data_IF_225753811857
#
_entry.id   IF_225753811857
#
_cell.length_a   1.000
_cell.length_b   1.000
_cell.length_c   1.000
_cell.angle_alpha   90.00
_cell.angle_beta   90.00
_cell.angle_gamma   90.00
#
_symmetry.space_group_name_H-M   'P 1'
#
loop_
_entity.id
_entity.type
_entity.pdbx_description
1 polymer ?
#
# COMPACT_ATOMS: atom_id res chain seq x y z
N UNK A 1 -10.14 16.04 18.75
CA UNK A 1 -8.88 15.36 17.95
C UNK A 1 -7.38 16.21 18.36
N UNK A 2 -6.46 15.33 19.01
CA UNK A 2 -5.54 15.24 20.02
C UNK A 2 -4.40 15.84 18.95
N UNK A 3 -3.31 16.59 19.47
CA UNK A 3 -2.05 16.99 17.94
C UNK A 3 -1.31 15.87 17.82
N UNK A 4 -1.21 14.26 18.36
CA UNK A 4 -0.72 12.97 18.16
C UNK A 4 -1.44 12.49 16.57
N UNK A 5 -2.53 12.54 16.99
CA UNK A 5 -3.55 11.78 15.71
C UNK A 5 -3.61 12.81 14.68
N UNK A 6 -3.38 13.96 14.33
CA UNK A 6 -3.53 14.97 13.46
C UNK A 6 -1.68 14.67 12.96
N UNK A 7 -0.61 14.37 13.36
CA UNK A 7 0.26 14.67 12.55
C UNK A 7 0.75 12.99 12.22
N UNK A 8 0.30 11.89 12.44
CA UNK A 8 -0.07 10.74 12.37
C UNK A 8 -0.81 10.66 10.82
N UNK A 9 -2.03 11.11 10.79
CA UNK A 9 -2.52 12.04 9.67
C UNK A 9 -1.86 12.91 8.51
N UNK A 10 -0.90 13.57 9.03
CA UNK A 10 -0.15 14.29 8.23
C UNK A 10 1.22 13.39 7.27
N UNK A 11 1.12 12.35 8.04
CA UNK A 11 2.63 11.58 7.79
C UNK A 11 1.92 10.58 7.21
N UNK A 12 0.85 10.16 6.95
CA UNK A 12 -0.03 9.43 5.95
C UNK A 12 -0.25 9.50 4.38
N UNK A 13 -0.86 11.25 4.86
CA UNK A 13 -1.22 12.00 3.63
C UNK A 13 0.21 12.46 3.04
N UNK A 14 1.28 12.57 3.42
CA UNK A 14 2.69 12.77 2.81
C UNK A 14 3.07 11.84 2.40
N UNK A 15 3.25 10.84 2.52
CA UNK A 15 3.64 9.18 1.64
C UNK A 15 2.96 9.21 0.98
N UNK A 16 1.33 9.12 1.12
CA UNK A 16 0.25 9.04 -0.10
C UNK A 16 0.52 9.99 -1.10
N UNK A 17 1.04 11.21 -0.91
CA UNK A 17 1.30 12.12 -1.91
C UNK A 17 2.79 11.89 -2.77
N UNK A 18 3.92 11.56 -1.97
CA UNK A 18 5.04 10.65 -2.67
C UNK A 18 4.63 9.87 -3.07
N UNK A 19 3.93 8.58 -2.76
CA UNK A 19 3.46 8.08 -3.27
C UNK A 19 3.03 7.97 -5.13
N UNK A 20 2.06 8.87 -4.95
CA UNK A 20 1.22 9.72 -6.17
C UNK A 20 2.16 9.95 -7.22
N UNK A 21 3.03 11.22 -6.76
CA UNK A 21 3.48 11.38 -7.71
C UNK A 21 4.82 10.73 -8.22
N UNK A 22 5.45 9.91 -7.29
CA UNK A 22 6.63 9.30 -7.80
C UNK A 22 6.14 8.11 -8.31
N UNK A 23 4.47 7.37 -8.73
CA UNK A 23 4.44 6.45 -9.86
C UNK A 23 3.17 6.91 -10.42
N UNK A 24 3.00 8.57 -10.31
CA UNK A 24 1.88 9.09 -11.65
C UNK A 24 0.49 8.85 -11.64
N UNK A 25 0.48 7.62 -10.58
CA UNK A 25 -0.97 6.76 -10.49
C UNK A 25 -1.30 6.77 -8.70
N UNK A 26 -2.64 6.42 -9.06
CA UNK A 26 -3.67 6.52 -7.76
C UNK A 26 -3.24 5.16 -7.16
N UNK A 27 -2.69 4.08 -8.00
CA UNK A 27 -3.16 2.50 -8.09
C UNK A 27 -1.65 1.93 -8.48
N UNK A 28 -1.12 0.92 -7.58
CA UNK A 28 0.11 0.43 -7.96
C UNK A 28 -0.09 -1.10 -8.60
N UNK A 29 0.92 -1.07 -9.57
CA UNK A 29 1.02 -2.69 -10.12
C UNK A 29 1.77 -3.28 -8.57
N UNK A 30 1.50 -4.94 -9.42
CA UNK A 30 2.50 -6.10 -8.01
C UNK A 30 3.71 -5.74 -8.39
N UNK A 31 4.60 -5.22 -9.25
CA UNK A 31 6.07 -4.71 -9.32
C UNK A 31 6.73 -3.26 -7.98
N UNK A 32 5.17 -2.23 -8.32
CA UNK A 32 5.60 -1.47 -7.78
C UNK A 32 5.20 -1.51 -6.20
N UNK A 33 4.56 -2.20 -6.02
CA UNK A 33 4.03 -2.93 -4.56
C UNK A 33 5.38 -3.31 -3.92
N UNK A 34 5.51 -4.41 -4.77
CA UNK A 34 6.57 -5.04 -4.37
C UNK A 34 8.00 -4.29 -3.89
N UNK A 35 8.72 -3.19 -4.61
CA UNK A 35 9.09 -2.42 -4.24
C UNK A 35 9.08 -1.67 -3.03
N UNK A 36 7.85 -1.37 -2.74
CA UNK A 36 7.07 -0.27 -1.70
C UNK A 36 7.38 -1.09 -0.48
N UNK A 37 6.91 -2.68 -0.49
CA UNK A 37 6.66 -3.36 0.61
C UNK A 37 8.42 -3.74 0.83
N UNK A 38 9.26 -3.59 0.23
CA UNK A 38 10.41 -4.21 0.28
C UNK A 38 10.72 -5.70 0.16
N UNK A 39 9.71 -6.33 -1.08
CA UNK A 39 9.39 -7.84 -1.15
C UNK A 39 9.75 -8.21 -2.76
N UNK A 40 10.21 -9.30 -2.69
CA UNK A 40 10.07 -9.99 -3.69
C UNK A 40 8.47 -9.58 -4.93
N UNK A 41 8.46 -9.68 -6.00
CA UNK A 41 6.98 -9.93 -6.68
C UNK A 41 6.41 -11.40 -6.56
N UNK A 42 7.23 -12.28 -6.57
CA UNK A 42 6.95 -13.79 -6.08
C UNK A 42 6.37 -14.15 -4.69
N UNK A 43 6.71 -13.28 -3.62
CA UNK A 43 6.26 -13.49 -2.47
C UNK A 43 5.02 -12.38 -2.14
N UNK A 44 4.84 -11.31 -3.10
CA UNK A 44 3.17 -10.66 -3.28
C UNK A 44 2.32 -11.87 -3.81
N UNK A 45 2.41 -12.43 -4.96
CA UNK A 45 1.81 -13.40 -5.37
C UNK A 45 1.00 -14.60 -4.70
N UNK A 46 2.33 -14.91 -3.66
CA UNK A 46 2.24 -15.97 -2.69
C UNK A 46 0.96 -15.14 -1.54
N UNK A 47 1.44 -14.28 -1.06
CA UNK A 47 0.56 -13.26 0.01
C UNK A 47 -0.81 -13.25 -0.74
N UNK A 48 -1.13 -12.84 -1.77
CA UNK A 48 -2.23 -12.53 -2.32
C UNK A 48 -2.95 -13.62 -2.19
N UNK A 49 -2.09 -14.90 -2.70
CA UNK A 49 -2.99 -16.57 -2.95
C UNK A 49 -3.37 -16.70 -1.52
N UNK A 50 -3.01 -16.39 0.00
CA UNK A 50 -3.24 -16.39 0.85
C UNK A 50 -4.23 -15.77 1.81
N UNK A 51 -4.56 -14.44 0.49
CA UNK A 51 -5.23 -13.40 1.68
C UNK A 51 -4.45 -12.61 2.28
N UNK A 52 -3.13 -12.10 2.11
CA UNK A 52 -2.43 -11.61 3.15
C UNK A 52 -1.93 -10.24 1.70
N UNK A 53 -1.87 -9.11 3.05
CA UNK A 53 -1.23 -8.31 2.49
C UNK A 53 -2.09 -6.92 1.78
N UNK A 54 -1.92 -6.12 1.13
CA UNK A 54 -3.34 -5.38 1.07
C UNK A 54 -4.33 -5.55 0.29
N UNK A 55 -5.26 -4.76 0.18
CA UNK A 55 -6.52 -5.03 -0.95
C UNK A 55 -6.21 -4.97 -2.26
N UNK A 56 -6.74 -5.14 -3.48
CA UNK A 56 -6.45 -5.25 -4.96
C UNK A 56 -7.46 -4.92 -5.38
N UNK A 57 -7.65 -4.56 -6.35
CA UNK A 57 -8.96 -4.29 -7.18
C UNK A 57 -8.34 -5.40 -8.85
N UNK A 58 -9.30 -5.69 -9.59
CA UNK A 58 -8.82 -6.69 -10.72
C UNK A 58 -9.71 -5.56 -11.61
N UNK A 59 -9.01 -5.34 -12.91
CA UNK A 59 -9.55 -4.29 -13.90
C UNK A 59 -10.10 -5.95 -14.78
N UNK A 60 -10.82 -4.96 -15.92
CA UNK A 60 -11.82 -5.83 -17.03
C UNK A 60 -10.23 -6.76 -18.08
N UNK A 61 -8.99 -6.36 -18.09
CA UNK A 61 -8.57 -6.80 -18.61
C UNK A 61 -7.26 -7.73 -17.91
N UNK A 62 -7.71 -8.24 -16.49
CA UNK A 62 -7.30 -9.39 -15.38
C UNK A 62 -6.04 -8.58 -14.94
N UNK A 63 -5.32 -7.02 -15.12
CA UNK A 63 -4.74 -6.46 -14.57
C UNK A 63 -4.78 -6.56 -12.68
N UNK A 64 -3.97 -6.75 -12.18
CA UNK A 64 -4.22 -6.18 -10.56
C UNK A 64 -3.21 -5.05 -10.22
N UNK A 65 -4.32 -4.16 -9.73
CA UNK A 65 -3.92 -3.25 -9.05
C UNK A 65 -3.95 -2.79 -7.91
N UNK A 66 -3.19 -1.89 -7.03
CA UNK A 66 -3.61 -1.72 -5.85
C UNK A 66 -3.57 -0.30 -5.08
N UNK A 67 -4.74 -0.07 -4.96
CA UNK A 67 -5.05 1.04 -4.54
C UNK A 67 -4.18 2.21 -3.23
N UNK A 68 -3.05 3.10 -3.46
CA UNK A 68 -2.56 3.35 -2.67
C UNK A 68 -2.46 3.77 -1.30
N UNK A 69 -4.30 4.05 -1.49
CA UNK A 69 -4.59 4.37 -0.22
C UNK A 69 -4.81 2.86 0.97
N UNK A 70 -5.28 1.69 0.25
CA UNK A 70 -5.10 0.58 1.42
C UNK A 70 -3.94 -0.11 0.83
N UNK A 71 -2.51 0.26 0.54
CA UNK A 71 -1.68 -0.08 0.72
C UNK A 71 -0.57 1.01 1.69
N UNK A 72 -1.60 1.88 2.33
CA UNK A 72 -0.91 2.69 3.45
C UNK A 72 -2.09 2.69 4.76
N UNK A 73 -2.52 2.54 4.38
CA UNK A 73 -3.46 1.25 5.70
C UNK A 73 -2.69 0.19 5.73
N UNK A 74 -2.53 -1.27 5.13
CA UNK A 74 -1.72 -2.14 5.35
C UNK A 74 -0.10 -1.58 5.60
N UNK A 75 0.27 -0.94 5.66
CA UNK A 75 1.87 -0.60 6.00
C UNK A 75 1.00 -0.40 7.79
N UNK A 76 0.37 0.96 7.79
CA UNK A 76 0.31 2.02 8.69
C UNK A 76 -0.18 0.23 10.32
N UNK A 77 -1.11 -0.14 9.22
CA UNK A 77 -1.49 -1.34 10.47
C UNK A 77 -0.92 -2.35 11.16
N UNK A 78 0.22 -2.92 9.83
CA UNK A 78 1.25 -3.92 9.98
C UNK A 78 2.01 -3.41 10.87
N UNK A 79 2.37 -2.11 11.03
CA UNK A 79 3.36 -1.40 11.97
C UNK A 79 3.08 -1.31 13.51
N UNK A 80 1.82 -1.67 13.62
CA UNK A 80 1.20 -1.57 15.27
C UNK A 80 1.69 -2.76 15.63
N UNK A 81 1.43 -4.16 15.03
CA UNK A 81 2.17 -5.37 15.33
C UNK A 81 3.34 -5.56 16.10
N UNK A 82 4.18 -4.59 15.83
CA UNK A 82 5.73 -4.81 16.17
C UNK A 82 6.31 -3.63 17.38
N UNK A 83 5.28 -3.35 17.89
CA UNK A 83 5.78 -2.64 19.07
C UNK A 83 4.78 -3.08 20.27
#
# INVERSE_FOLDING_TARGET
MNNIEKEKENRATYKADLLKITHGSLVLTKKNLALVLGKSVISIARDMQNSKGPHYIKEKNNNIMFPIEDVLDYLTNTTKNYN
#
